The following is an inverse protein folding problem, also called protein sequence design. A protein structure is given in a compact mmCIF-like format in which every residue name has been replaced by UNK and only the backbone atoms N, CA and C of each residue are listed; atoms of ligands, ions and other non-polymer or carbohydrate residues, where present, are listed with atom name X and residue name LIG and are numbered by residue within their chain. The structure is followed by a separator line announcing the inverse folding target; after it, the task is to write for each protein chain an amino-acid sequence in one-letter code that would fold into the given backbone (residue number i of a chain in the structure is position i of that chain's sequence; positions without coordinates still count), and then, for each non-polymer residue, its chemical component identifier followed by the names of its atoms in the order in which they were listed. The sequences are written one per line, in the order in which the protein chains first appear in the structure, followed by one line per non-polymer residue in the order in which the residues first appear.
data_IF_246771936932
#
_entry.id   IF_246771936932
#
_cell.length_a   1.000
_cell.length_b   1.000
_cell.length_c   1.000
_cell.angle_alpha   90.00
_cell.angle_beta   90.00
_cell.angle_gamma   90.00
#
_symmetry.space_group_name_H-M   'P 1'
#
loop_
_entity.id
_entity.type
_entity.pdbx_description
1 polymer ?
#
# COMPACT_ATOMS: atom_id res chain seq x y z
N UNK A 1 -13.54 -18.26 15.99
CA UNK A 1 -12.45 -17.64 15.64
C UNK A 1 -11.68 -17.24 16.78
N UNK A 2 -10.75 -18.07 16.56
CA UNK A 2 -9.66 -17.77 17.88
C UNK A 2 -9.29 -16.48 17.89
N UNK A 3 -8.52 -16.39 19.43
CA UNK A 3 -7.84 -14.85 19.29
C UNK A 3 -6.76 -14.24 18.53
N UNK A 4 -6.30 -15.65 18.02
CA UNK A 4 -4.91 -15.71 17.10
C UNK A 4 -5.89 -15.18 15.53
N UNK A 5 -6.42 -15.78 15.04
CA UNK A 5 -7.06 -15.51 14.13
C UNK A 5 -8.14 -14.36 14.05
N UNK A 6 -8.16 -13.77 15.21
CA UNK A 6 -9.21 -11.95 15.49
C UNK A 6 -8.20 -10.89 15.39
N UNK A 7 -7.06 -11.81 16.00
CA UNK A 7 -5.30 -10.60 15.40
C UNK A 7 -5.06 -10.56 14.21
N UNK A 8 -5.30 -11.40 13.17
CA UNK A 8 -4.79 -11.50 11.62
C UNK A 8 -5.32 -10.85 10.80
N UNK A 9 -6.90 -11.10 11.39
CA UNK A 9 -7.73 -10.40 10.89
C UNK A 9 -7.59 -8.40 10.97
N UNK A 10 -7.61 -8.51 12.05
CA UNK A 10 -7.17 -7.10 12.53
C UNK A 10 -5.94 -6.57 11.88
N UNK A 11 -5.01 -7.06 12.17
CA UNK A 11 -3.42 -6.39 11.23
C UNK A 11 -3.64 -6.72 10.14
N UNK A 12 -4.35 -7.37 9.15
CA UNK A 12 -4.50 -7.57 7.69
C UNK A 12 -5.30 -6.05 7.53
N UNK A 13 -6.39 -6.23 7.95
CA UNK A 13 -7.32 -4.86 7.59
C UNK A 13 -6.38 -3.75 8.16
N UNK A 14 -6.02 -3.26 8.82
CA UNK A 14 -4.98 -2.04 9.34
C UNK A 14 -4.03 -1.92 8.55
N UNK A 15 -3.38 -2.96 8.16
CA UNK A 15 -2.30 -2.58 6.91
C UNK A 15 -2.81 -2.31 5.24
N UNK A 16 -3.81 -2.87 5.13
CA UNK A 16 -4.69 -2.44 4.07
C UNK A 16 -5.06 -1.02 4.35
N UNK A 17 -5.91 -0.44 5.80
CA UNK A 17 -6.39 0.70 5.54
C UNK A 17 -5.26 1.77 5.72
N UNK A 18 -4.05 1.42 6.20
CA UNK A 18 -3.00 2.68 6.17
C UNK A 18 -2.20 2.66 4.64
N UNK A 19 -1.96 1.76 3.83
CA UNK A 19 -1.53 1.77 2.41
C UNK A 19 -2.31 2.39 1.70
N UNK A 20 -3.68 2.43 1.70
CA UNK A 20 -4.76 3.28 1.13
C UNK A 20 -5.01 4.57 1.68
N UNK A 21 -4.53 4.91 2.74
CA UNK A 21 -4.51 6.47 3.56
C UNK A 21 -3.21 6.74 2.93
N UNK A 22 -2.70 6.40 2.57
CA UNK A 22 -0.77 6.53 2.01
C UNK A 22 -1.08 7.30 0.75
N UNK A 23 -2.19 6.01 -0.23
CA UNK A 23 -2.22 6.30 -1.00
C UNK A 23 -3.09 8.08 -1.78
N UNK A 24 -4.53 7.96 -0.60
CA UNK A 24 -5.06 9.13 -1.25
C UNK A 24 -4.19 10.22 -0.60
N UNK A 25 -3.57 10.03 0.29
CA UNK A 25 -2.80 11.30 0.75
C UNK A 25 -1.71 11.80 -0.20
N UNK A 26 -1.35 10.44 -0.98
CA UNK A 26 -0.44 11.06 -2.09
C UNK A 26 -0.96 11.54 -3.70
N UNK A 27 -2.28 11.90 -3.00
CA UNK A 27 -2.44 12.30 -4.47
C UNK A 27 -3.33 11.67 -5.67
N UNK A 28 -3.76 10.48 -5.07
CA UNK A 28 -4.60 9.02 -5.80
C UNK A 28 -3.67 8.87 -7.09
N UNK A 29 -2.85 8.95 -7.61
CA UNK A 29 -2.46 8.45 -8.47
C UNK A 29 -2.29 7.27 -9.16
N UNK A 30 -2.52 6.65 -10.36
CA UNK A 30 -2.67 5.15 -10.28
C UNK A 30 -1.47 3.98 -10.29
N UNK A 31 -0.42 4.70 -10.70
CA UNK A 31 1.16 4.29 -11.02
C UNK A 31 2.03 5.60 -10.33
N UNK A 32 3.05 4.22 -8.95
CA UNK A 32 3.71 4.81 -8.18
C UNK A 32 4.38 5.63 -9.49
N UNK A 33 5.23 6.51 -9.30
CA UNK A 33 6.48 7.53 -9.79
C UNK A 33 7.30 7.66 -8.86
N UNK A 34 8.41 7.74 -9.30
CA UNK A 34 10.25 8.11 -8.88
C UNK A 34 10.16 9.41 -8.91
N UNK A 35 9.91 9.91 -10.51
CA UNK A 35 10.37 11.22 -10.96
C UNK A 35 9.10 11.85 -11.46
N UNK A 36 8.61 13.17 -11.35
CA UNK A 36 7.40 13.93 -11.58
C UNK A 36 8.15 15.19 -12.63
N UNK A 37 7.27 15.41 -14.10
CA UNK A 37 7.57 16.48 -14.82
C UNK A 37 7.53 17.90 -14.36
N UNK A 38 8.00 18.57 -14.07
CA UNK A 38 8.15 20.00 -13.23
C UNK A 38 8.45 20.98 -14.34
N UNK A 39 7.71 21.87 -14.60
CA UNK A 39 7.79 22.95 -15.21
C UNK A 39 8.64 24.00 -14.18
N UNK A 40 9.85 24.56 -14.81
CA UNK A 40 10.80 25.34 -13.48
C UNK A 40 10.97 26.58 -14.71
N UNK A 41 11.16 27.82 -13.99
CA UNK A 41 11.02 29.00 -14.58
C UNK A 41 12.70 29.40 -14.19
N UNK A 42 13.17 29.46 -15.54
CA UNK A 42 14.62 30.01 -15.56
C UNK A 42 14.54 31.71 -14.89
N UNK A 43 14.89 31.89 -13.72
CA UNK A 43 15.31 33.34 -13.50
C UNK A 43 15.74 34.00 -13.98
N UNK A 44 17.23 33.62 -14.57
CA UNK A 44 18.06 34.52 -15.44
C UNK A 44 17.51 34.54 -16.95
N UNK A 45 17.06 33.62 -17.70
CA UNK A 45 16.87 33.84 -19.08
C UNK A 45 15.05 34.05 -19.00
N UNK A 46 13.83 33.59 -18.28
CA UNK A 46 12.63 34.16 -18.27
C UNK A 46 11.66 33.04 -19.06
N UNK A 47 12.65 31.81 -18.95
CA UNK A 47 11.85 31.04 -20.25
C UNK A 47 11.40 30.03 -19.04
N UNK A 48 10.30 28.57 -19.29
CA UNK A 48 9.83 27.75 -18.53
C UNK A 48 10.45 26.49 -19.53
N UNK A 49 11.50 25.57 -18.57
CA UNK A 49 11.82 24.32 -18.68
C UNK A 49 10.87 23.16 -18.25
N UNK A 50 10.40 22.25 -19.22
CA UNK A 50 9.66 21.16 -18.39
C UNK A 50 11.64 20.28 -18.02
N UNK A 51 11.47 19.85 -16.60
CA UNK A 51 12.77 19.34 -15.89
C UNK A 51 12.26 18.09 -14.89
N UNK A 52 12.71 16.50 -15.16
CA UNK A 52 12.66 15.47 -14.50
C UNK A 52 13.04 16.05 -13.15
N UNK A 53 12.06 15.79 -11.97
CA UNK A 53 12.38 16.24 -10.51
C UNK A 53 12.71 14.63 -10.17
N UNK A 54 13.02 14.48 -8.91
CA UNK A 54 13.24 12.96 -8.09
C UNK A 54 12.16 13.53 -7.24
N UNK A 55 10.93 12.76 -7.70
CA UNK A 55 9.73 12.70 -6.64
C UNK A 55 9.43 11.48 -6.11
N UNK A 56 9.03 10.84 -4.90
CA UNK A 56 8.51 9.41 -5.06
C UNK A 56 6.90 10.29 -4.58
N UNK A 57 6.00 9.49 -5.56
CA UNK A 57 4.91 9.60 -5.07
C UNK A 57 3.96 8.18 -5.39
N UNK A 58 3.59 8.03 -4.34
CA UNK A 58 3.04 6.49 -3.65
C UNK A 58 1.46 6.37 -4.47
N UNK A 59 1.35 5.47 -5.46
CA UNK A 59 0.79 4.80 -6.26
C UNK A 59 -0.15 3.57 -5.93
N UNK A 60 -1.98 3.59 -6.98
CA UNK A 60 -2.07 2.51 -6.42
C UNK A 60 -1.71 1.42 -6.84
N UNK A 61 -1.07 1.08 -7.55
CA UNK A 61 -0.09 -0.19 -7.88
C UNK A 61 0.44 -1.01 -6.83
N UNK A 62 0.98 0.12 -5.86
CA UNK A 62 2.10 -0.25 -4.56
C UNK A 62 1.30 -0.73 -3.69
N UNK A 63 0.00 0.11 -3.59
CA UNK A 63 -1.08 0.34 -2.65
C UNK A 63 -1.89 -1.38 -2.94
N UNK A 64 -2.17 -1.97 -4.02
CA UNK A 64 -2.92 -2.64 -4.51
C UNK A 64 -1.83 -3.92 -4.33
N UNK A 65 -0.81 -3.71 -4.72
CA UNK A 65 0.32 -5.14 -4.23
C UNK A 65 0.42 -5.23 -2.90
N UNK A 66 0.56 -4.37 -2.18
CA UNK A 66 0.76 -4.38 -0.32
C UNK A 66 -0.66 -4.71 0.10
N UNK A 67 -1.88 -4.88 -0.80
CA UNK A 67 -2.63 -5.33 0.09
C UNK A 67 -3.30 -6.34 -0.22
N UNK A 68 -3.16 -7.02 -1.40
CA UNK A 68 -2.86 -8.59 -1.95
C UNK A 68 -1.88 -9.70 -1.68
N UNK A 69 -0.69 -9.10 -1.35
CA UNK A 69 0.28 -9.41 -0.53
C UNK A 69 -0.30 -9.57 0.95
N UNK A 70 -0.60 -8.73 1.54
CA UNK A 70 -1.38 -8.87 2.98
C UNK A 70 -2.25 -9.58 3.01
N UNK A 71 -3.19 -9.58 1.93
CA UNK A 71 -4.89 -10.35 2.30
C UNK A 71 -4.18 -11.91 1.88
N UNK A 72 -3.25 -12.42 1.17
CA UNK A 72 -2.72 -13.53 0.70
C UNK A 72 -2.21 -14.13 2.29
N UNK A 73 -1.18 -13.30 2.79
CA UNK A 73 -0.50 -13.60 3.56
C UNK A 73 -1.65 -13.88 4.96
N UNK A 74 -2.51 -12.97 5.18
CA UNK A 74 -3.24 -13.12 5.99
C UNK A 74 -4.30 -14.23 5.94
N UNK A 75 -4.67 -14.95 4.63
CA UNK A 75 -5.63 -16.05 4.70
C UNK A 75 -4.70 -17.02 5.25
N UNK A 76 -3.31 -17.31 4.31
CA UNK A 76 -2.25 -18.79 4.74
C UNK A 76 -2.81 -18.65 6.69
N UNK A 77 -2.25 -17.37 7.41
CA UNK A 77 -1.96 -17.22 8.75
C UNK A 77 -3.46 -17.81 9.36
N UNK A 78 -4.41 -17.29 8.64
CA UNK A 78 -5.51 -17.45 9.23
C UNK A 78 -6.27 -19.23 9.21
N UNK A 79 -5.64 -20.03 8.07
CA UNK A 79 -5.87 -21.49 8.13
C UNK A 79 -5.19 -22.09 8.93
N UNK A 80 -3.58 -21.42 9.36
CA UNK A 80 -2.39 -22.00 9.85
C UNK A 80 -3.03 -22.08 11.76
N UNK A 81 -3.76 -20.65 12.08
CA UNK A 81 -4.19 -21.01 13.27
C UNK A 81 -5.41 -21.41 13.28
N UNK A 82 -6.25 -21.94 12.44
CA UNK A 82 -7.65 -22.83 12.35
C UNK A 82 -7.56 -23.74 13.54
N UNK A 83 -7.67 -23.57 14.58
CA UNK A 83 -7.80 -25.04 15.85
C UNK A 83 -8.92 -26.00 14.80
N UNK A 84 -8.16 -27.03 14.67
CA UNK A 84 -9.08 -28.10 14.58
C UNK A 84 -9.30 -28.50 15.87
N UNK A 85 -10.88 -28.48 16.38
CA UNK A 85 -11.50 -28.99 17.38
C UNK A 85 -11.29 -30.85 17.27
N UNK A 86 -10.04 -31.07 17.89
CA UNK A 86 -9.91 -32.38 18.29
C UNK A 86 -11.20 -32.90 18.36
N UNK A 87 -11.87 -34.03 17.73
CA UNK A 87 -13.17 -35.01 18.52
C UNK A 87 -11.98 -36.08 19.04
N UNK A 88 -12.42 -35.24 20.12
CA UNK A 88 -11.80 -36.00 21.26
C UNK A 88 -12.64 -37.66 21.20
N UNK A 89 -12.16 -38.34 21.41
CA UNK A 89 -12.67 -39.90 21.05
C UNK A 89 -14.44 -39.98 21.98
#
# INVERSE_FOLDING_TARGET
MNKKQKIVLVTVLAIIVLSLVVWIASGTEIFTKTQVLVEQKDELFGWTEKKWVDKFIWGLDLSGAISGISFLVGVILFFIFRTKKSKRN
#
